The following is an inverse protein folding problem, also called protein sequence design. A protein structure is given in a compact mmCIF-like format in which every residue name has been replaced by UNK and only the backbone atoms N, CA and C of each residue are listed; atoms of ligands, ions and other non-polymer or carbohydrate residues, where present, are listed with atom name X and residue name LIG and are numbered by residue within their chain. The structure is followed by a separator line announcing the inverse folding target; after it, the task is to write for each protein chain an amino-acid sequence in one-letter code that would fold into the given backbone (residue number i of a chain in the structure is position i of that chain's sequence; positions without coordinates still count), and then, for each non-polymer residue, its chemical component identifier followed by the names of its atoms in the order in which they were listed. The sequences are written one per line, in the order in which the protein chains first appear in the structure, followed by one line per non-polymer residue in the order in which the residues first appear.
data_IF_854820065939
#
_entry.id   IF_854820065939
#
_cell.length_a   1.000
_cell.length_b   1.000
_cell.length_c   1.000
_cell.angle_alpha   90.00
_cell.angle_beta   90.00
_cell.angle_gamma   90.00
#
_symmetry.space_group_name_H-M   'P 1'
#
loop_
_entity.id
_entity.type
_entity.pdbx_description
1 polymer ?
#
# COMPACT_ATOMS: atom_id res chain seq x y z
N UNK A 1 -19.41 -2.53 -7.66
CA UNK A 1 -19.67 -3.55 -6.13
C UNK A 1 -18.49 -3.10 -4.98
N UNK A 2 -18.54 -3.83 -3.83
CA UNK A 2 -17.76 -3.48 -3.00
C UNK A 2 -16.75 -4.47 -3.01
N UNK A 3 -15.89 -4.51 -2.77
CA UNK A 3 -14.32 -5.23 -3.03
C UNK A 3 -14.03 -5.39 -1.64
N UNK A 4 -13.72 -7.05 -1.46
CA UNK A 4 -12.94 -7.11 -0.16
C UNK A 4 -11.40 -7.32 -0.89
N UNK A 5 -10.85 -5.94 -0.38
CA UNK A 5 -9.53 -5.93 -0.54
C UNK A 5 -8.50 -6.21 0.59
N UNK A 6 -7.39 -7.43 0.22
CA UNK A 6 -6.22 -7.75 1.28
C UNK A 6 -5.17 -7.10 0.66
N UNK A 7 -4.01 -6.42 1.57
CA UNK A 7 -2.59 -6.17 1.32
C UNK A 7 -1.89 -7.00 0.85
N UNK A 8 -0.72 -6.65 -0.13
CA UNK A 8 -0.11 -8.07 -0.29
C UNK A 8 1.50 -7.52 1.01
N UNK A 9 1.74 -8.65 1.18
CA UNK A 9 3.20 -8.24 1.77
C UNK A 9 4.41 -8.65 1.48
N UNK A 10 4.14 -8.74 -0.19
CA UNK A 10 5.45 -8.84 -0.72
C UNK A 10 5.64 -7.54 -0.99
N UNK A 11 4.48 -6.46 -1.14
CA UNK A 11 5.08 -5.34 -1.16
C UNK A 11 5.29 -4.26 -0.20
N UNK A 12 4.48 -4.74 1.21
CA UNK A 12 4.57 -4.01 1.85
C UNK A 12 6.07 -3.79 2.57
N UNK A 13 5.99 -2.14 2.84
CA UNK A 13 7.26 -1.40 3.78
C UNK A 13 7.90 -2.52 4.48
N UNK A 14 9.10 -2.64 4.38
CA UNK A 14 9.51 -3.63 6.16
C UNK A 14 9.03 -2.99 6.95
N UNK A 15 8.79 -1.76 7.72
CA UNK A 15 8.02 -1.45 9.00
C UNK A 15 6.50 -1.38 9.06
N UNK A 16 5.66 -1.66 8.18
CA UNK A 16 4.69 -2.14 7.93
C UNK A 16 3.96 -3.34 8.78
N UNK A 17 3.31 -2.91 9.58
CA UNK A 17 2.85 -4.73 10.39
C UNK A 17 1.17 -4.85 9.46
N UNK A 18 1.52 -5.62 8.74
CA UNK A 18 0.12 -6.51 8.40
C UNK A 18 -0.97 -7.35 9.41
N UNK A 19 -2.07 -7.06 9.53
CA UNK A 19 -2.82 -8.42 10.15
C UNK A 19 -3.11 -9.48 9.39
N UNK A 20 -3.10 -10.70 10.05
CA UNK A 20 -3.08 -12.00 9.73
C UNK A 20 -4.29 -11.88 8.36
N UNK A 21 -5.20 -11.84 8.46
CA UNK A 21 -6.65 -11.02 7.63
C UNK A 21 -6.31 -10.34 6.10
N UNK A 22 -4.92 -8.99 6.57
CA UNK A 22 -4.64 -8.27 5.52
C UNK A 22 -5.32 -7.29 5.19
N UNK A 23 -6.88 -7.44 6.04
CA UNK A 23 -7.16 -5.61 5.87
C UNK A 23 -6.81 -4.63 6.83
N UNK A 24 -5.89 -4.76 7.58
CA UNK A 24 -5.20 -3.81 8.55
C UNK A 24 -3.86 -3.74 8.66
N UNK A 25 -3.48 -2.37 8.39
CA UNK A 25 -1.75 -1.78 8.47
C UNK A 25 -1.64 -0.88 9.46
N UNK A 26 -0.19 -1.25 10.39
CA UNK A 26 0.54 -0.16 11.39
C UNK A 26 1.30 -0.23 11.03
N UNK A 27 2.08 1.55 11.35
CA UNK A 27 3.30 1.66 11.09
C UNK A 27 4.27 0.84 11.94
N UNK A 28 5.22 0.20 12.43
CA UNK A 28 5.78 0.11 13.71
C UNK A 28 7.25 1.23 13.61
N UNK A 29 8.09 1.09 14.51
CA UNK A 29 9.50 1.88 14.81
C UNK A 29 10.18 1.10 14.69
N UNK A 30 10.50 -0.51 14.97
CA UNK A 30 11.31 -1.19 14.58
C UNK A 30 10.87 -1.82 13.24
N UNK A 31 12.04 -2.14 12.09
CA UNK A 31 12.51 -2.40 10.67
C UNK A 31 12.32 -3.80 10.99
N UNK A 32 11.02 -4.65 10.34
CA UNK A 32 11.19 -6.27 10.60
C UNK A 32 12.20 -6.61 9.26
N UNK A 33 12.60 -8.20 9.87
CA UNK A 33 13.70 -8.82 9.20
C UNK A 33 12.67 -9.37 8.11
N UNK A 34 12.15 -9.06 6.80
CA UNK A 34 11.98 -9.44 6.09
C UNK A 34 12.97 -9.47 4.62
N UNK A 35 12.55 -10.59 3.67
CA UNK A 35 13.13 -10.73 2.95
C UNK A 35 13.07 -9.36 1.76
N UNK A 36 14.35 -8.92 1.14
CA UNK A 36 14.04 -8.12 -0.45
C UNK A 36 13.10 -8.41 -1.31
N UNK A 37 12.04 -8.03 -1.56
CA UNK A 37 11.42 -8.60 -2.95
C UNK A 37 11.44 -7.32 -4.02
N UNK A 38 11.66 -7.52 -5.53
CA UNK A 38 11.27 -6.45 -6.75
C UNK A 38 10.30 -5.72 -6.21
N UNK A 39 8.99 -5.92 -5.98
CA UNK A 39 7.76 -5.24 -5.63
C UNK A 39 7.63 -4.64 -4.21
N UNK A 40 8.67 -4.66 -3.29
CA UNK A 40 8.15 -4.40 -2.02
C UNK A 40 9.19 -3.07 -2.04
N UNK A 41 8.29 -1.81 -1.24
CA UNK A 41 8.49 -0.35 -1.30
C UNK A 41 9.54 -0.94 0.04
N UNK A 42 10.76 -0.18 -0.51
CA UNK A 42 11.91 -0.27 0.51
C UNK A 42 12.13 1.00 1.46
N UNK A 43 11.76 2.24 0.93
CA UNK A 43 11.87 3.82 1.54
C UNK A 43 10.88 4.40 1.88
N UNK A 44 9.92 3.58 0.75
CA UNK A 44 8.60 4.56 0.96
C UNK A 44 7.44 3.97 2.04
N UNK A 45 6.51 4.75 2.68
CA UNK A 45 5.64 3.76 3.56
C UNK A 45 4.11 3.51 3.40
N UNK A 46 4.65 2.80 1.98
CA UNK A 46 3.40 2.17 1.33
C UNK A 46 3.36 0.28 1.05
N UNK A 47 2.07 0.10 1.12
CA UNK A 47 1.48 -1.36 0.89
C UNK A 47 0.57 -1.09 -0.29
N UNK A 48 0.39 -1.90 -1.05
CA UNK A 48 -0.29 -2.32 -2.09
C UNK A 48 -1.69 -3.16 -1.76
N UNK A 49 -3.08 -3.20 -2.56
CA UNK A 49 -3.79 -3.67 -2.39
C UNK A 49 -3.29 -5.30 -3.13
N UNK A 50 -3.29 -6.60 -3.22
CA UNK A 50 -3.15 -7.98 -4.05
C UNK A 50 -3.74 -7.93 -5.28
N UNK A 51 -5.17 -7.47 -5.66
CA UNK A 51 -5.89 -7.36 -6.70
C UNK A 51 -5.35 -6.06 -7.40
N UNK A 52 -5.44 -6.01 -8.61
CA UNK A 52 -5.40 -5.37 -9.59
C UNK A 52 -7.08 -4.72 -10.07
N UNK A 53 -7.50 -4.13 -11.08
CA UNK A 53 -8.45 -3.41 -11.53
C UNK A 53 -8.48 -2.80 -12.89
N UNK A 54 -8.63 -3.88 -13.96
CA UNK A 54 -8.25 -3.60 -15.40
C UNK A 54 -9.84 -2.67 -16.20
N UNK A 55 -10.86 -3.16 -15.18
CA UNK A 55 -12.10 -1.72 -15.61
C UNK A 55 -13.19 -2.20 -14.59
N UNK A 56 -14.48 -1.16 -15.02
CA UNK A 56 -15.51 -0.66 -14.28
C UNK A 56 -15.35 -0.38 -12.81
N UNK A 57 -16.36 -0.27 -12.00
CA UNK A 57 -16.37 1.00 -11.08
C UNK A 57 -16.00 -0.29 -10.02
N UNK A 58 -15.04 0.24 -9.18
CA UNK A 58 -14.87 -0.31 -7.81
C UNK A 58 -14.86 0.83 -6.56
N UNK A 59 -15.46 0.27 -5.35
CA UNK A 59 -15.15 1.24 -4.30
C UNK A 59 -14.80 0.15 -3.13
N UNK A 60 -13.72 0.78 -2.63
CA UNK A 60 -13.78 0.51 -0.86
C UNK A 60 -13.84 1.39 0.87
N UNK A 61 -13.82 1.34 0.94
CA UNK A 61 -13.66 2.22 2.59
C UNK A 61 -12.46 1.84 3.35
N UNK A 62 -11.91 2.86 4.09
CA UNK A 62 -10.88 3.05 4.73
C UNK A 62 -10.89 3.56 6.37
N UNK A 63 -11.03 2.78 7.52
CA UNK A 63 -10.84 3.20 8.56
C UNK A 63 -9.50 3.61 9.11
N UNK A 64 -9.59 5.31 9.33
CA UNK A 64 -7.99 5.87 9.52
C UNK A 64 -7.46 6.15 10.88
N UNK A 65 -8.70 6.34 11.66
CA UNK A 65 -8.56 6.41 13.35
C UNK A 65 -7.87 8.13 13.15
N UNK A 66 -7.57 7.95 14.47
CA UNK A 66 -6.80 9.15 15.22
C UNK A 66 -5.49 9.32 14.44
N UNK A 67 -4.80 9.04 13.63
CA UNK A 67 -3.58 8.74 13.24
C UNK A 67 -3.44 10.26 12.45
N UNK A 68 -2.11 10.66 12.58
CA UNK A 68 -1.34 12.01 12.55
C UNK A 68 -1.00 12.49 11.04
N UNK A 69 -0.43 10.96 10.21
CA UNK A 69 -0.22 10.58 9.01
C UNK A 69 -0.85 9.99 8.10
N UNK A 70 -1.71 9.83 7.20
CA UNK A 70 -1.99 8.68 6.54
C UNK A 70 -2.34 9.35 4.54
N UNK A 71 -2.07 8.14 3.83
CA UNK A 71 -2.77 8.47 2.84
C UNK A 71 -3.13 6.99 2.11
N UNK A 72 -4.45 7.37 1.11
CA UNK A 72 -5.48 6.35 0.53
C UNK A 72 -5.31 6.92 -0.57
N UNK A 73 -5.47 5.39 -1.53
CA UNK A 73 -5.88 6.46 -3.47
C UNK A 73 -5.47 4.63 -4.02
N UNK A 74 -5.02 4.99 -5.30
CA UNK A 74 -4.83 4.07 -6.63
C UNK A 74 -2.92 4.21 -6.93
N UNK A 75 -2.15 3.48 -7.58
CA UNK A 75 -1.22 3.47 -8.07
C UNK A 75 -1.24 2.32 -9.38
N UNK A 76 -1.07 2.28 -10.31
CA UNK A 76 -0.28 2.02 -11.22
C UNK A 76 0.48 0.65 -11.17
N UNK A 77 0.07 -0.60 -11.52
CA UNK A 77 0.89 -1.61 -10.87
C UNK A 77 2.66 -1.79 -11.60
N UNK A 78 2.75 -0.73 -12.54
CA UNK A 78 3.97 -0.54 -12.76
C UNK A 78 5.08 0.71 -11.66
N UNK A 79 4.29 1.26 -11.20
CA UNK A 79 4.60 2.24 -10.10
C UNK A 79 6.33 1.72 -9.41
N UNK A 80 6.79 2.83 -9.58
CA UNK A 80 8.34 2.57 -8.96
C UNK A 80 8.66 1.82 -7.55
N UNK A 81 9.08 1.29 -7.05
CA UNK A 81 8.97 0.25 -5.86
C UNK A 81 9.81 0.65 -4.94
N UNK A 82 11.25 0.57 -5.66
CA UNK A 82 12.79 1.48 -4.83
C UNK A 82 12.75 2.95 -4.25
N UNK A 83 13.57 3.25 -3.50
CA UNK A 83 14.05 4.53 -3.23
C UNK A 83 12.32 5.66 -2.51
N UNK A 84 13.01 7.19 -2.69
CA UNK A 84 11.49 7.62 -2.27
C UNK A 84 10.72 7.91 -3.71
N UNK A 85 9.35 7.95 -3.36
CA UNK A 85 8.17 8.01 -4.11
C UNK A 85 7.65 9.78 -3.93
N UNK A 86 7.27 10.35 -5.39
CA UNK A 86 6.35 11.41 -5.43
C UNK A 86 5.43 10.83 -5.60
N UNK A 87 3.95 11.28 -4.60
CA UNK A 87 2.66 11.21 -4.34
C UNK A 87 2.23 12.08 -5.94
N UNK A 88 1.89 11.67 -7.38
CA UNK A 88 1.42 12.47 -8.41
C UNK A 88 1.11 11.82 -9.73
N UNK A 89 0.20 12.31 -10.26
CA UNK A 89 -0.76 11.20 -11.47
C UNK A 89 0.42 10.73 -12.39
N UNK A 90 1.60 11.91 -12.71
CA UNK A 90 2.64 11.57 -13.58
C UNK A 90 3.35 10.19 -13.35
N UNK A 91 3.54 10.17 -12.36
CA UNK A 91 4.38 8.58 -11.88
C UNK A 91 3.18 7.44 -11.61
N UNK A 92 1.89 8.20 -12.16
CA UNK A 92 0.93 6.52 -11.76
C UNK A 92 0.35 6.29 -10.48
N UNK A 93 0.17 7.48 -9.29
CA UNK A 93 -0.24 7.56 -8.26
C UNK A 93 -1.05 8.55 -8.21
N UNK A 94 -2.40 8.19 -7.72
CA UNK A 94 -3.28 9.23 -7.16
C UNK A 94 -3.87 9.14 -5.81
N UNK A 95 -3.52 9.39 -5.14
CA UNK A 95 -4.03 9.51 -3.29
C UNK A 95 -4.35 10.88 -2.77
N UNK A 96 -4.60 10.62 -1.47
CA UNK A 96 -5.25 11.69 -0.94
C UNK A 96 -4.86 11.24 0.73
#
# INVERSE_FOLDING_TARGET
SAVSLTLDPDTAHPRLALSEDGKRVRWEDTRRAVPDHPKRFDSSRCVLGREGFGSGRHYWEVQVGDGAAWAVGVAKESVRRKGRISVKPEVGIWAV
#
